data_IF_729076598414
#
_entry.id   IF_729076598414
#
_cell.length_a   1.000
_cell.length_b   1.000
_cell.length_c   1.000
_cell.angle_alpha   90.00
_cell.angle_beta   90.00
_cell.angle_gamma   90.00
#
_symmetry.space_group_name_H-M   'P 1'
#
loop_
_entity.id
_entity.type
_entity.pdbx_description
1 polymer ?
#
# COMPACT_ATOMS: atom_id res chain seq x y z
N UNK A 1 5.80 20.86 -5.94
CA UNK A 1 7.04 20.16 -6.13
C UNK A 1 6.67 19.03 -5.74
N UNK A 2 6.60 18.31 -7.27
CA UNK A 2 6.25 17.43 -7.39
C UNK A 2 6.83 15.86 -6.88
N UNK A 3 6.04 15.05 -5.72
CA UNK A 3 6.98 14.07 -5.09
C UNK A 3 6.86 13.07 -6.12
N UNK A 4 7.94 12.58 -7.11
CA UNK A 4 8.21 11.48 -7.92
C UNK A 4 7.86 10.09 -7.36
N UNK A 5 7.11 8.95 -8.31
CA UNK A 5 7.24 7.80 -7.78
C UNK A 5 8.06 7.28 -7.50
N UNK A 6 9.50 7.29 -7.50
CA UNK A 6 10.83 7.13 -6.56
C UNK A 6 10.99 7.55 -5.31
N UNK A 7 10.31 8.38 -4.84
CA UNK A 7 10.16 8.58 -3.14
C UNK A 7 9.27 7.69 -2.78
N UNK A 8 8.10 6.87 -3.43
CA UNK A 8 7.39 6.28 -2.54
C UNK A 8 8.10 4.55 -2.67
N UNK A 9 9.33 4.50 -3.93
CA UNK A 9 10.04 3.58 -3.94
C UNK A 9 11.30 3.42 -2.84
N UNK A 10 12.05 4.61 -2.64
CA UNK A 10 12.42 4.84 -1.41
C UNK A 10 12.58 4.24 -0.58
N UNK A 11 10.97 4.47 0.16
CA UNK A 11 10.22 4.39 1.59
C UNK A 11 9.54 3.16 1.39
N UNK A 12 9.39 2.10 0.82
CA UNK A 12 9.89 0.74 0.68
C UNK A 12 11.06 0.44 0.53
N UNK A 13 12.31 0.63 -0.08
CA UNK A 13 13.62 0.49 -0.52
C UNK A 13 14.35 0.02 0.95
N UNK A 14 13.85 0.26 2.12
CA UNK A 14 14.73 -0.69 3.22
C UNK A 14 14.46 -2.22 3.03
N UNK A 15 15.25 -2.84 2.93
CA UNK A 15 15.44 -4.62 3.57
C UNK A 15 14.99 -4.52 4.76
N UNK A 16 15.45 -3.70 5.53
CA UNK A 16 15.36 -4.38 7.05
C UNK A 16 13.84 -3.69 7.69
N UNK A 17 13.08 -3.10 6.68
CA UNK A 17 11.90 -2.69 6.90
C UNK A 17 11.24 -3.51 6.31
N UNK A 18 11.66 -4.26 5.19
CA UNK A 18 10.47 -5.77 4.21
C UNK A 18 10.89 -6.65 5.72
N UNK A 19 12.11 -7.37 5.90
CA UNK A 19 12.36 -8.50 6.71
C UNK A 19 11.70 -8.30 8.19
N UNK A 20 11.38 -7.02 8.61
CA UNK A 20 10.84 -6.85 10.02
C UNK A 20 9.04 -7.04 10.08
N UNK A 21 8.72 -6.43 8.31
CA UNK A 21 6.99 -7.21 8.91
C UNK A 21 6.97 -8.42 8.11
N UNK A 22 7.70 -9.31 7.18
CA UNK A 22 7.23 -10.17 6.83
C UNK A 22 7.52 -11.09 8.25
N UNK A 23 8.56 -10.65 9.12
CA UNK A 23 8.65 -11.85 10.34
C UNK A 23 7.36 -11.16 11.15
N UNK A 24 7.24 -9.80 11.40
CA UNK A 24 5.88 -9.82 11.91
C UNK A 24 4.51 -10.26 11.45
N UNK A 25 4.54 -10.97 10.33
CA UNK A 25 3.61 -11.15 9.11
C UNK A 25 3.28 -12.77 9.97
N UNK A 26 4.92 -13.46 10.50
CA UNK A 26 4.69 -15.08 10.37
C UNK A 26 4.06 -14.95 12.28
N UNK A 27 4.55 -14.11 12.99
CA UNK A 27 4.54 -14.06 14.49
C UNK A 27 2.80 -13.80 14.30
N UNK A 28 2.08 -14.96 15.46
CA UNK A 28 0.94 -14.00 16.31
C UNK A 28 0.72 -13.31 16.89
N UNK A 29 1.75 -12.79 18.13
CA UNK A 29 1.70 -12.02 18.42
C UNK A 29 2.96 -11.05 18.74
N UNK A 30 3.17 -10.30 19.80
CA UNK A 30 3.89 -9.03 19.84
C UNK A 30 5.48 -9.86 19.92
N UNK A 31 6.51 -9.13 19.36
CA UNK A 31 8.02 -9.63 19.12
C UNK A 31 8.67 -7.81 19.98
N UNK A 32 9.95 -8.73 20.17
CA UNK A 32 10.72 -7.73 20.99
C UNK A 32 11.82 -7.40 20.12
N UNK A 33 11.62 -5.97 20.05
CA UNK A 33 12.73 -5.19 19.31
C UNK A 33 13.94 -5.62 19.03
N UNK A 34 14.80 -6.45 20.28
CA UNK A 34 15.50 -7.01 19.91
C UNK A 34 16.00 -8.26 19.38
N UNK A 35 14.94 -9.05 19.73
CA UNK A 35 14.38 -10.68 19.03
C UNK A 35 14.64 -9.78 16.90
N UNK A 36 13.44 -9.54 16.86
CA UNK A 36 13.65 -8.46 15.32
C UNK A 36 14.90 -7.84 14.74
N UNK A 37 15.98 -7.50 15.59
CA UNK A 37 16.63 -7.14 15.27
C UNK A 37 18.17 -8.04 15.02
N UNK A 38 17.66 -9.27 16.01
CA UNK A 38 18.85 -10.07 15.64
C UNK A 38 18.27 -11.08 14.51
N UNK A 39 16.88 -11.48 14.25
CA UNK A 39 16.61 -12.25 13.07
C UNK A 39 17.10 -11.00 11.75
N UNK A 40 17.35 -10.37 11.71
CA UNK A 40 17.44 -8.91 10.98
C UNK A 40 18.96 -9.20 10.34
N UNK A 41 19.46 -9.19 11.01
CA UNK A 41 21.21 -9.14 11.06
C UNK A 41 21.44 -10.64 10.93
N UNK A 42 20.42 -12.08 11.71
CA UNK A 42 20.93 -12.88 10.39
C UNK A 42 20.59 -13.20 9.40
N UNK A 43 19.31 -12.42 8.92
CA UNK A 43 19.19 -12.63 7.37
C UNK A 43 20.03 -11.24 6.47
N UNK A 44 20.41 -10.34 7.22
CA UNK A 44 21.94 -9.38 6.36
C UNK A 44 23.09 -10.26 6.73
N UNK A 45 23.40 -10.88 7.50
CA UNK A 45 24.87 -11.40 7.51
C UNK A 45 24.70 -12.69 6.41
N UNK A 46 23.78 -13.58 6.76
CA UNK A 46 23.90 -14.96 6.76
C UNK A 46 24.77 -15.66 7.70
N UNK A 47 24.35 -15.30 8.49
CA UNK A 47 25.26 -15.92 10.02
C UNK A 47 24.14 -16.00 11.26
N UNK A 48 24.58 -17.29 11.96
CA UNK A 48 23.87 -17.42 13.30
C UNK A 48 24.35 -18.23 14.07
N UNK A 49 25.28 -17.79 15.37
CA UNK A 49 24.79 -16.12 15.48
C UNK A 49 25.35 -15.01 14.55
N UNK A 50 24.58 -13.86 14.30
CA UNK A 50 25.09 -13.25 13.96
C UNK A 50 26.07 -11.60 14.42
N UNK A 51 27.10 -11.28 13.88
CA UNK A 51 27.77 -10.19 14.45
C UNK A 51 26.88 -9.34 15.10
N UNK A 52 28.06 -9.10 16.37
CA UNK A 52 27.36 -8.17 17.84
C UNK A 52 27.11 -6.61 16.94
N UNK A 53 28.23 -6.15 16.18
CA UNK A 53 27.58 -4.55 15.72
C UNK A 53 26.88 -4.42 14.76
N UNK A 54 26.86 -5.85 14.15
CA UNK A 54 25.77 -5.24 12.88
C UNK A 54 24.41 -5.55 13.84
N UNK A 55 24.40 -6.69 14.72
CA UNK A 55 23.20 -6.71 15.30
C UNK A 55 22.60 -4.91 16.13
N UNK A 56 23.68 -4.59 17.22
CA UNK A 56 23.39 -3.27 17.35
C UNK A 56 23.05 -2.13 16.41
N UNK A 57 23.67 -1.66 14.90
CA UNK A 57 23.37 -1.09 14.32
C UNK A 57 21.68 -1.24 13.71
N UNK A 58 21.22 -2.84 13.11
CA UNK A 58 20.17 -2.91 13.32
C UNK A 58 19.10 -2.37 14.24
N UNK A 59 19.79 -3.19 15.04
CA UNK A 59 18.50 -2.34 16.38
C UNK A 59 18.10 -0.96 16.42
N UNK A 60 19.42 -0.13 16.24
CA UNK A 60 19.30 1.51 16.53
C UNK A 60 18.66 1.77 15.05
N UNK A 61 18.79 1.30 14.22
CA UNK A 61 18.21 1.74 13.09
C UNK A 61 16.65 1.20 12.73
N UNK A 62 16.56 0.49 13.45
CA UNK A 62 14.74 -0.08 14.05
C UNK A 62 14.04 1.01 14.54
N UNK A 63 14.74 1.34 16.36
CA UNK A 63 14.04 2.20 17.09
C UNK A 63 14.07 3.48 16.56
N UNK A 64 15.17 4.28 15.82
CA UNK A 64 15.17 5.23 15.68
C UNK A 64 14.59 6.19 14.09
N UNK A 65 14.51 5.22 12.99
CA UNK A 65 13.34 5.08 12.17
C UNK A 65 12.27 4.53 11.71
N UNK A 66 12.59 3.09 11.63
CA UNK A 66 11.63 2.20 11.22
C UNK A 66 10.63 1.81 11.24
N UNK A 67 10.70 1.33 12.97
CA UNK A 67 9.36 1.19 13.58
C UNK A 67 8.45 2.58 13.99
N UNK A 68 8.88 3.62 14.00
CA UNK A 68 8.74 5.12 13.96
C UNK A 68 7.80 4.95 12.97
N UNK A 69 8.07 5.21 11.92
CA UNK A 69 7.53 5.40 10.33
C UNK A 69 6.58 4.27 10.49
N UNK A 70 6.84 2.94 10.91
CA UNK A 70 5.54 1.51 10.53
C UNK A 70 4.81 2.30 11.30
N UNK A 71 4.35 2.64 12.57
CA UNK A 71 3.56 3.06 13.33
C UNK A 71 2.92 4.06 13.06
N UNK A 72 3.14 5.51 12.66
CA UNK A 72 2.71 6.20 12.33
C UNK A 72 2.18 6.28 10.71
N UNK A 73 2.47 4.74 9.81
CA UNK A 73 2.11 4.62 9.10
C UNK A 73 0.67 3.43 9.23
N UNK A 74 0.43 3.41 10.76
CA UNK A 74 -0.49 2.15 10.92
C UNK A 74 -0.35 1.17 10.30
N UNK A 75 1.36 0.60 10.32
CA UNK A 75 1.05 -0.98 9.40
C UNK A 75 1.47 -1.90 11.06
N UNK A 76 2.39 -1.34 11.82
CA UNK A 76 2.21 -2.22 13.34
C UNK A 76 2.29 -1.19 14.51
N UNK A 77 1.62 -1.68 16.02
CA UNK A 77 1.43 -0.90 17.19
C UNK A 77 3.13 -1.09 18.17
N UNK A 78 4.01 0.06 17.61
CA UNK A 78 5.34 -0.23 18.38
C UNK A 78 5.01 -0.09 19.85
N UNK A 79 5.20 0.02 20.84
CA UNK A 79 5.52 -0.11 22.23
C UNK A 79 6.63 0.21 23.01
N UNK A 80 7.29 2.00 22.67
CA UNK A 80 8.42 2.00 23.24
C UNK A 80 9.07 1.87 24.63
N UNK A 81 7.80 1.74 25.48
CA UNK A 81 8.18 1.64 26.42
C UNK A 81 8.47 0.04 26.92
N UNK A 82 7.83 -0.69 26.59
CA UNK A 82 8.15 -2.79 26.81
C UNK A 82 8.98 -2.87 25.54
N UNK A 83 9.50 -1.87 24.67
CA UNK A 83 10.30 -2.11 23.22
C UNK A 83 9.66 -3.37 22.76
N UNK A 84 8.28 -3.13 22.48
CA UNK A 84 8.25 -4.43 21.60
C UNK A 84 7.05 -4.04 20.57
N UNK A 85 6.92 -4.90 19.11
CA UNK A 85 6.10 -4.64 18.11
C UNK A 85 5.55 -5.55 17.65
N UNK A 86 4.01 -5.50 17.83
CA UNK A 86 2.77 -6.46 16.74
C UNK A 86 2.46 -5.92 15.56
N UNK A 87 2.52 -6.41 14.90
CA UNK A 87 1.54 -6.07 13.43
C UNK A 87 0.14 -5.72 13.71
N UNK A 88 -0.43 -4.30 13.42
CA UNK A 88 -1.75 -3.99 13.58
C UNK A 88 -2.68 -4.74 13.51
N UNK A 89 -3.60 -4.87 14.07
CA UNK A 89 -5.12 -5.75 13.99
C UNK A 89 -5.20 -5.28 13.21
N UNK A 90 -5.30 -3.98 12.25
CA UNK A 90 -5.83 -3.35 11.30
C UNK A 90 -4.19 -3.81 10.13
N UNK A 91 -3.12 -3.90 10.16
CA UNK A 91 -2.13 -4.27 9.36
C UNK A 91 -2.38 -6.05 8.99
N UNK A 92 -3.04 -6.68 10.22
CA UNK A 92 -3.47 -8.29 9.76
C UNK A 92 -4.26 -8.48 8.79
N UNK A 93 -5.21 -7.04 8.50
CA UNK A 93 -6.38 -7.46 7.10
C UNK A 93 -5.62 -6.15 6.14
N UNK A 94 -4.53 -5.21 6.50
CA UNK A 94 -4.34 -4.12 5.36
C UNK A 94 -2.28 -4.44 4.74
N UNK A 95 -2.36 -5.55 4.35
CA UNK A 95 -0.88 -5.60 3.81
C UNK A 95 -2.26 -6.37 2.71
N UNK A 96 -3.44 -5.99 1.87
CA UNK A 96 -3.63 -5.63 0.74
C UNK A 96 -4.13 -4.01 0.65
N UNK A 97 -3.56 -3.12 0.98
CA UNK A 97 -3.41 -1.48 1.00
C UNK A 97 -3.43 -1.09 -0.78
N UNK A 98 -2.48 -2.35 -1.24
CA UNK A 98 -2.79 -1.72 -2.44
C UNK A 98 -3.29 -2.15 -3.77
N UNK A 99 -4.63 -2.95 -2.82
CA UNK A 99 -5.88 -3.89 -3.76
C UNK A 99 -7.19 -3.58 -2.62
N UNK A 100 -7.55 -2.17 -2.01
CA UNK A 100 -8.83 -2.29 -1.16
C UNK A 100 -9.92 -2.73 -2.66
N UNK A 101 -10.30 -3.79 -3.11
CA UNK A 101 -11.73 -4.15 -3.51
C UNK A 101 -12.19 -3.48 -3.99
N UNK A 102 -11.74 -3.60 -5.44
CA UNK A 102 -13.00 -2.90 -6.38
C UNK A 102 -13.51 -3.64 -6.44
N UNK A 103 -14.61 -4.21 -5.69
CA UNK A 103 -16.11 -4.77 -6.03
C UNK A 103 -16.09 -6.30 -6.37
N UNK A 104 -15.72 -7.41 -4.68
CA UNK A 104 -15.16 -8.54 -5.50
C UNK A 104 -13.85 -9.19 -5.94
N UNK A 105 -13.22 -9.80 -6.83
CA UNK A 105 -12.55 -9.68 -7.17
C UNK A 105 -11.43 -9.34 -7.57
N UNK A 106 -11.70 -7.86 -8.06
CA UNK A 106 -10.98 -7.21 -8.90
C UNK A 106 -10.65 -5.93 -8.40
N UNK A 107 -9.27 -5.44 -8.55
CA UNK A 107 -8.27 -4.09 -8.22
C UNK A 107 -9.06 -2.98 -9.00
N UNK A 108 -8.56 -1.83 -8.64
CA UNK A 108 -8.80 -0.37 -8.48
C UNK A 108 -8.41 -0.42 -10.33
N UNK A 109 -7.00 -1.32 -10.61
CA UNK A 109 -6.73 -1.32 -11.98
C UNK A 109 -7.16 -1.85 -12.77
N UNK A 110 -7.90 -2.91 -12.61
CA UNK A 110 -8.83 -3.68 -13.42
C UNK A 110 -10.03 -3.01 -13.94
N UNK A 111 -10.59 -2.26 -12.94
CA UNK A 111 -11.55 -1.83 -13.09
C UNK A 111 -11.26 0.04 -14.26
N UNK A 112 -10.14 0.47 -13.95
CA UNK A 112 -9.92 1.56 -14.84
C UNK A 112 -9.10 0.83 -16.12
N UNK A 113 -9.06 -0.41 -16.21
CA UNK A 113 -8.37 -0.90 -17.81
C UNK A 113 -9.99 -1.27 -18.11
N UNK A 114 -10.57 -1.53 -17.66
CA UNK A 114 -11.75 -2.59 -18.21
C UNK A 114 -12.97 -1.27 -18.80
N UNK A 115 -13.06 -0.25 -17.61
CA UNK A 115 -14.01 0.91 -18.33
C UNK A 115 -12.60 1.48 -19.70
N UNK A 116 -11.60 1.83 -19.43
CA UNK A 116 -10.59 2.49 -20.45
C UNK A 116 -10.76 1.66 -21.77
N UNK A 117 -10.76 -0.21 -21.68
CA UNK A 117 -10.94 -0.51 -23.19
C UNK A 117 -11.64 -0.56 -23.69
N UNK A 118 -13.03 -0.82 -22.90
CA UNK A 118 -14.45 -0.72 -23.63
C UNK A 118 -14.81 0.75 -24.31
N UNK A 119 -14.25 1.96 -22.97
CA UNK A 119 -14.85 2.87 -24.17
C UNK A 119 -13.68 3.04 -25.56
N UNK A 120 -12.30 2.75 -25.41
CA UNK A 120 -11.17 2.36 -26.63
C UNK A 120 -12.31 2.01 -27.54
N UNK A 121 -12.69 0.68 -27.24
CA UNK A 121 -13.24 0.04 -28.09
C UNK A 121 -14.95 0.69 -28.57
N UNK A 122 -15.33 1.35 -27.94
CA UNK A 122 -16.94 1.72 -28.72
C UNK A 122 -16.70 2.92 -29.49
N UNK A 123 -15.06 3.54 -29.32
CA UNK A 123 -14.83 4.61 -29.56
C UNK A 123 -14.22 4.48 -31.35
N UNK A 124 -13.78 3.63 -31.56
CA UNK A 124 -13.02 2.63 -32.42
C UNK A 124 -14.68 1.84 -33.30
N UNK A 125 -15.24 1.53 -32.58
CA UNK A 125 -16.21 0.83 -33.34
C UNK A 125 -17.07 1.72 -33.86
N UNK A 126 -17.54 3.41 -33.31
CA UNK A 126 -17.77 4.36 -33.63
C UNK A 126 -17.11 5.01 -35.35
N UNK A 127 -15.93 4.97 -35.14
CA UNK A 127 -15.08 5.38 -36.14
C UNK A 127 -15.03 4.29 -37.47
N UNK A 128 -15.13 3.18 -37.09
CA UNK A 128 -15.14 2.07 -38.12
C UNK A 128 -16.31 1.82 -38.64
N UNK A 129 -17.73 2.41 -38.25
CA UNK A 129 -18.96 2.61 -38.86
C UNK A 129 -19.36 1.19 -38.72
N UNK A 130 -19.11 0.25 -37.41
CA UNK A 130 -19.42 -0.38 -36.53
C UNK A 130 -21.26 -0.78 -36.81
N UNK A 131 -22.04 -1.78 -37.27
CA UNK A 131 -23.26 -1.76 -37.33
C UNK A 131 -23.71 -2.08 -35.37
N UNK A 132 -24.46 -1.04 -35.08
CA UNK A 132 -24.73 -0.84 -33.54
C UNK A 132 -24.55 0.20 -32.67
N UNK A 133 -23.13 0.51 -33.41
CA UNK A 133 -22.01 1.35 -32.78
C UNK A 133 -22.47 3.10 -32.90
N UNK A 134 -21.93 2.91 -34.19
CA UNK A 134 -22.10 4.37 -35.19
C UNK A 134 -23.39 4.84 -35.12
N UNK A 135 -24.20 4.45 -34.40
CA UNK A 135 -25.45 5.14 -34.25
C UNK A 135 -25.56 6.47 -33.38
N UNK A 136 -24.57 5.96 -32.34
CA UNK A 136 -23.96 7.59 -31.16
C UNK A 136 -22.85 7.99 -31.32
N UNK A 137 -22.64 9.33 -32.17
CA UNK A 137 -21.56 10.27 -32.19
C UNK A 137 -20.17 10.02 -30.90
N UNK A 138 -19.08 9.79 -31.69
CA UNK A 138 -17.85 9.32 -30.95
C UNK A 138 -17.76 10.18 -29.51
N UNK A 139 -18.40 11.83 -29.80
CA UNK A 139 -17.90 12.30 -28.88
C UNK A 139 -18.91 12.18 -26.99
N UNK A 140 -19.60 11.73 -27.74
CA UNK A 140 -20.80 11.19 -26.87
C UNK A 140 -19.96 9.88 -25.75
N UNK A 141 -19.85 8.65 -26.52
CA UNK A 141 -18.95 7.80 -26.28
C UNK A 141 -17.42 8.15 -25.57
N UNK A 142 -16.48 9.54 -26.00
CA UNK A 142 -15.53 9.61 -24.74
C UNK A 142 -15.85 10.64 -23.78
N UNK A 143 -17.26 11.06 -23.70
CA UNK A 143 -17.42 12.15 -22.31
C UNK A 143 -18.41 11.08 -21.42
N UNK A 144 -19.05 10.51 -21.93
CA UNK A 144 -19.37 9.47 -21.18
C UNK A 144 -18.39 8.46 -20.87
N UNK A 145 -17.60 8.12 -20.85
CA UNK A 145 -16.17 6.93 -20.39
C UNK A 145 -15.36 8.42 -19.69
N UNK A 146 -15.21 9.67 -19.79
CA UNK A 146 -14.09 10.17 -19.20
C UNK A 146 -15.14 10.73 -17.72
N UNK A 147 -16.51 10.83 -18.09
CA UNK A 147 -17.28 11.10 -16.64
C UNK A 147 -16.88 10.34 -15.75
N UNK A 148 -17.21 8.93 -16.64
CA UNK A 148 -17.30 7.40 -15.30
C UNK A 148 -15.70 7.36 -14.73
N UNK A 149 -14.52 7.62 -15.44
CA UNK A 149 -12.94 7.40 -15.11
C UNK A 149 -13.47 8.13 -14.03
N UNK A 150 -13.54 9.77 -14.15
CA UNK A 150 -13.62 10.79 -13.29
C UNK A 150 -14.29 10.61 -12.00
N UNK A 151 -15.69 10.12 -11.77
CA UNK A 151 -16.90 9.42 -11.02
C UNK A 151 -15.95 8.66 -10.12
N UNK A 152 -15.10 7.63 -10.56
CA UNK A 152 -14.42 6.33 -10.08
C UNK A 152 -13.50 7.11 -9.12
N UNK A 153 -13.00 7.75 -9.93
CA UNK A 153 -11.56 8.38 -9.06
C UNK A 153 -12.09 9.54 -8.10
N UNK A 154 -13.06 10.41 -8.22
CA UNK A 154 -13.41 11.20 -6.71
C UNK A 154 -14.08 10.22 -6.10
N UNK A 155 -14.83 9.07 -6.19
CA UNK A 155 -14.95 8.25 -5.02
C UNK A 155 -13.72 7.67 -4.21
N UNK A 156 -13.22 7.12 -5.16
CA UNK A 156 -11.58 6.56 -4.95
C UNK A 156 -11.05 7.76 -3.77
N UNK A 157 -11.14 8.95 -4.19
CA UNK A 157 -10.10 9.62 -3.57
C UNK A 157 -11.11 10.40 -2.11
N UNK A 158 -12.36 9.88 -2.15
CA UNK A 158 -13.13 10.56 -1.03
C UNK A 158 -13.21 9.49 0.01
N UNK A 159 -13.50 7.94 -0.26
CA UNK A 159 -12.88 6.93 0.45
C UNK A 159 -11.78 7.11 1.26
N UNK A 160 -10.52 7.41 0.51
CA UNK A 160 -9.12 7.07 1.26
C UNK A 160 -9.17 8.58 1.91
N UNK A 161 -9.66 9.73 1.83
CA UNK A 161 -9.78 10.61 3.16
C UNK A 161 -10.62 10.60 3.61
N UNK A 162 -12.00 9.64 3.83
CA UNK A 162 -12.44 9.37 5.11
C UNK A 162 -11.62 8.83 6.07
N UNK A 163 -10.76 7.63 5.16
CA UNK A 163 -9.94 6.84 6.31
C UNK A 163 -8.88 7.46 7.11
N UNK A 164 -8.43 8.66 6.22
CA UNK A 164 -7.20 9.04 6.99
C UNK A 164 -8.20 10.66 8.29
N UNK A 165 -9.46 10.91 8.29
CA UNK A 165 -9.94 11.63 8.88
C UNK A 165 -10.46 11.28 10.44
N UNK A 166 -11.03 9.46 9.88
CA UNK A 166 -10.76 8.97 11.40
C UNK A 166 -10.01 8.77 11.90
N UNK A 167 -8.64 8.54 11.94
CA UNK A 167 -7.63 8.24 12.51
C UNK A 167 -7.28 9.63 13.42
N UNK A 168 -7.36 10.91 12.94
CA UNK A 168 -7.03 11.58 13.66
C UNK A 168 -8.43 12.24 14.64
N UNK A 169 -9.47 11.55 15.01
CA UNK A 169 -10.96 11.99 16.19
C UNK A 169 -10.01 10.81 17.16
N UNK A 170 -9.88 10.09 17.12
CA UNK A 170 -9.42 8.98 18.47
C UNK A 170 -8.36 9.69 19.03
N UNK A 171 -7.66 10.56 18.58
CA UNK A 171 -6.53 11.24 19.47
C UNK A 171 -6.97 12.39 20.50
N UNK A 172 -8.18 12.87 20.72
CA UNK A 172 -8.88 13.28 21.42
C UNK A 172 -10.14 13.15 23.57
#
# INVERSE_FOLDING_TARGET
MNISELQIHTILANERRQVALDQLRMGRGPIAVRELSHYIAEVESGLSPPPKPLRESVYSSLVQTHLPTLHEAGVVVYDCDLKEVTLSSHARSIQVYQDIFAIGEFTWADLYRGVGLVGFLAILGSLLDAPGVSVIDPLLWTSFSLFLLATVSVYQLWTYRFSIYNLLSEHR
#
